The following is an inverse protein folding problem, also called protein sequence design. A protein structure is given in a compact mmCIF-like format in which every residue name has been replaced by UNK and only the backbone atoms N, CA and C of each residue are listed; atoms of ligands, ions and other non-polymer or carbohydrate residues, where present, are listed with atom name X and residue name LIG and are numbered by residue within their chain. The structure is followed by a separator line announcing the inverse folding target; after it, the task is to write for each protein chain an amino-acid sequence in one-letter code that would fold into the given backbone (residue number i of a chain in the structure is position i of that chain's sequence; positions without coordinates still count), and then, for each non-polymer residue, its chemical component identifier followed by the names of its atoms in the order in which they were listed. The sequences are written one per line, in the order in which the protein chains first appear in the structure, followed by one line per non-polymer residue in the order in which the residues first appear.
data_IF_047844000704
#
_entry.id   IF_047844000704
#
_cell.length_a   1.000
_cell.length_b   1.000
_cell.length_c   1.000
_cell.angle_alpha   90.00
_cell.angle_beta   90.00
_cell.angle_gamma   90.00
#
_symmetry.space_group_name_H-M   'P 1'
#
loop_
_entity.id
_entity.type
_entity.pdbx_description
1 polymer ?
#
# COMPACT_ATOMS: atom_id res chain seq x y z
N UNK A 1 38.55 31.60 -44.19
CA UNK A 1 38.47 31.97 -42.83
C UNK A 1 36.88 30.85 -42.23
N UNK A 2 36.83 30.26 -43.63
CA UNK A 2 35.42 29.75 -43.31
C UNK A 2 36.15 27.84 -42.70
N UNK A 3 37.38 27.75 -43.11
CA UNK A 3 37.71 26.01 -42.85
C UNK A 3 38.36 26.43 -41.08
N UNK A 4 38.31 27.29 -40.39
CA UNK A 4 38.54 27.46 -39.26
C UNK A 4 37.48 27.29 -38.28
N UNK A 5 36.39 27.97 -38.49
CA UNK A 5 35.24 28.08 -37.82
C UNK A 5 34.35 26.51 -37.73
N UNK A 6 34.54 25.96 -39.27
CA UNK A 6 34.23 24.60 -39.30
C UNK A 6 35.10 23.72 -38.05
N UNK A 7 36.36 23.79 -37.91
CA UNK A 7 37.09 22.71 -37.23
C UNK A 7 36.53 23.04 -35.78
N UNK A 8 36.27 24.69 -35.57
CA UNK A 8 35.51 24.77 -34.59
C UNK A 8 34.43 24.26 -33.79
N UNK A 9 33.52 24.14 -34.96
CA UNK A 9 32.01 23.48 -34.31
C UNK A 9 32.12 22.40 -34.33
N UNK A 10 33.81 21.20 -35.23
CA UNK A 10 33.12 19.91 -34.79
C UNK A 10 34.00 19.97 -33.28
N UNK A 11 35.07 20.63 -33.10
CA UNK A 11 35.80 20.43 -31.79
C UNK A 11 34.32 20.54 -30.77
N UNK A 12 33.99 21.60 -30.76
CA UNK A 12 32.71 21.97 -30.15
C UNK A 12 31.57 20.46 -29.99
N UNK A 13 31.34 19.67 -31.06
CA UNK A 13 30.38 18.97 -31.00
C UNK A 13 31.14 18.15 -30.44
N UNK A 14 32.14 17.52 -30.63
CA UNK A 14 32.75 16.25 -29.71
C UNK A 14 32.81 16.22 -28.18
N UNK A 15 33.10 18.00 -27.74
CA UNK A 15 33.26 18.20 -26.66
C UNK A 15 31.99 18.27 -25.99
N UNK A 16 31.00 18.55 -26.76
CA UNK A 16 29.63 18.28 -26.14
C UNK A 16 28.94 17.08 -26.12
N UNK A 17 29.28 16.20 -27.34
CA UNK A 17 29.03 14.69 -27.10
C UNK A 17 29.89 13.81 -26.01
N UNK A 18 30.82 13.84 -25.63
CA UNK A 18 31.75 13.62 -24.34
C UNK A 18 31.10 13.82 -22.92
N UNK A 19 31.08 15.70 -22.73
CA UNK A 19 30.81 15.86 -21.88
C UNK A 19 28.92 15.23 -21.83
N UNK A 20 28.26 15.23 -22.80
CA UNK A 20 26.82 14.34 -22.54
C UNK A 20 26.66 13.12 -22.35
N UNK A 21 28.14 12.07 -22.65
CA UNK A 21 28.39 10.87 -22.42
C UNK A 21 28.65 10.59 -20.78
N UNK A 22 29.81 11.60 -20.44
CA UNK A 22 30.32 11.54 -19.13
C UNK A 22 29.59 11.98 -18.08
N UNK A 23 28.24 13.20 -18.21
CA UNK A 23 27.32 13.95 -17.47
C UNK A 23 26.32 12.77 -16.94
N UNK A 24 25.63 11.43 -17.83
CA UNK A 24 24.89 10.68 -17.58
C UNK A 24 25.28 9.89 -16.70
N UNK A 25 25.95 9.81 -15.70
CA UNK A 25 26.88 8.65 -14.95
C UNK A 25 27.01 9.77 -13.45
N UNK A 26 25.86 10.60 -12.80
CA UNK A 26 25.69 10.81 -11.35
C UNK A 26 24.13 10.02 -11.35
N UNK A 27 23.50 9.31 -10.22
CA UNK A 27 22.63 8.48 -9.96
C UNK A 27 21.41 9.29 -9.30
N UNK A 28 20.16 8.73 -9.24
CA UNK A 28 19.89 7.84 -8.19
C UNK A 28 18.91 7.22 -8.35
N UNK A 29 19.15 6.15 -7.20
CA UNK A 29 18.64 4.93 -6.71
C UNK A 29 16.73 5.08 -6.48
N UNK A 30 16.14 3.93 -7.01
CA UNK A 30 14.58 3.78 -6.20
C UNK A 30 13.22 4.64 -7.30
N UNK A 31 12.82 4.30 -7.78
CA UNK A 31 11.24 3.62 -8.27
C UNK A 31 11.12 3.19 -9.08
N UNK A 32 10.94 1.97 -9.23
CA UNK A 32 9.87 0.99 -9.82
C UNK A 32 9.70 -0.49 -9.45
N UNK A 33 9.32 0.36 -7.88
CA UNK A 33 8.08 -0.73 -7.28
C UNK A 33 6.74 -0.27 -7.37
N UNK A 34 6.43 -0.25 -9.09
CA UNK A 34 4.82 0.41 -9.44
C UNK A 34 4.26 -0.87 -10.44
N UNK A 35 5.20 -1.85 -10.57
CA UNK A 35 4.27 -3.14 -11.18
C UNK A 35 4.06 -4.11 -10.48
N UNK A 36 3.04 -3.50 -9.18
CA UNK A 36 2.23 -4.85 -8.66
C UNK A 36 0.72 -4.27 -8.77
N UNK A 37 0.55 -4.81 -10.13
CA UNK A 37 -1.13 -4.69 -10.33
C UNK A 37 -1.78 -5.83 -8.98
N UNK A 38 -2.05 -5.79 -7.97
CA UNK A 38 -2.78 -6.43 -7.45
C UNK A 38 -4.14 -5.62 -7.39
N UNK A 39 -4.88 -5.56 -8.20
CA UNK A 39 -6.12 -5.14 -7.93
C UNK A 39 -6.21 -6.65 -6.63
N UNK A 40 -6.50 -5.72 -5.56
CA UNK A 40 -7.07 -6.56 -4.70
C UNK A 40 -6.63 -5.23 -3.53
N UNK A 41 -8.12 -3.93 -3.79
CA UNK A 41 -8.43 -2.92 -3.15
C UNK A 41 -9.42 -3.56 -2.18
N UNK A 42 -8.51 -3.78 -0.65
CA UNK A 42 -8.83 -4.30 0.38
C UNK A 42 -8.87 -3.00 1.40
N UNK A 43 -9.61 -1.71 1.21
CA UNK A 43 -9.13 -0.76 1.93
C UNK A 43 -8.47 -1.12 3.64
N UNK A 44 -7.82 -0.49 3.82
CA UNK A 44 -7.12 -0.69 5.01
C UNK A 44 -7.76 0.44 5.86
N UNK A 45 -9.50 0.05 6.10
CA UNK A 45 -10.34 0.97 6.69
C UNK A 45 -11.05 0.82 7.95
N UNK A 46 -9.83 0.39 8.83
CA UNK A 46 -10.24 0.12 10.46
C UNK A 46 -9.15 0.08 10.86
N UNK A 47 -8.39 0.72 11.84
CA UNK A 47 -7.33 0.17 12.93
C UNK A 47 -7.74 -1.01 13.79
N UNK A 48 -8.93 -1.18 13.90
CA UNK A 48 -9.53 -2.02 14.84
C UNK A 48 -9.60 -3.69 13.92
N UNK A 49 -8.56 -4.08 14.92
CA UNK A 49 -8.61 -6.04 14.87
C UNK A 49 -9.98 -6.32 15.73
N UNK A 50 -10.24 -7.91 15.06
CA UNK A 50 -10.69 -8.61 15.88
C UNK A 50 -10.88 -8.76 17.21
N UNK A 51 -11.26 -8.40 18.36
CA UNK A 51 -11.36 -8.39 19.96
C UNK A 51 -11.36 -10.16 20.18
N UNK A 52 -12.08 -10.91 19.36
CA UNK A 52 -12.27 -12.31 19.78
C UNK A 52 -11.22 -12.80 19.41
N UNK A 53 -9.95 -13.16 18.52
CA UNK A 53 -8.93 -13.85 18.16
C UNK A 53 -7.62 -12.56 17.98
N UNK A 54 -7.73 -11.08 18.22
CA UNK A 54 -6.59 -10.33 18.27
C UNK A 54 -6.13 -10.47 17.20
N UNK A 55 -6.85 -10.78 15.69
CA UNK A 55 -5.91 -10.43 14.52
C UNK A 55 -6.54 -9.53 13.95
N UNK A 56 -5.73 -8.54 12.79
CA UNK A 56 -6.26 -7.56 12.22
C UNK A 56 -7.03 -8.10 11.02
N UNK A 57 -7.93 -7.23 10.69
CA UNK A 57 -8.95 -7.71 9.64
C UNK A 57 -8.54 -7.35 8.47
N UNK A 58 -8.30 -9.08 7.47
CA UNK A 58 -8.01 -9.55 6.24
C UNK A 58 -8.86 -8.41 5.16
N UNK A 59 -8.43 -8.44 4.10
CA UNK A 59 -8.83 -8.05 2.91
C UNK A 59 -9.88 -9.31 2.57
N UNK A 60 -11.38 -8.54 2.04
CA UNK A 60 -12.34 -9.36 1.91
C UNK A 60 -13.16 -10.48 3.02
N UNK A 61 -12.46 -10.22 4.27
CA UNK A 61 -13.00 -10.63 4.92
C UNK A 61 -14.50 -10.95 5.64
N UNK A 62 -15.23 -11.42 6.01
CA UNK A 62 -16.31 -11.67 6.29
C UNK A 62 -16.79 -11.44 8.25
N UNK A 63 -17.14 -10.39 8.20
CA UNK A 63 -17.50 -8.87 9.51
C UNK A 63 -18.86 -8.92 9.57
N UNK A 64 -19.28 -9.33 10.96
CA UNK A 64 -20.47 -9.38 11.83
C UNK A 64 -20.17 -8.19 12.89
N UNK A 65 -21.49 -7.42 12.56
CA UNK A 65 -21.38 -5.92 13.25
C UNK A 65 -22.84 -6.75 14.14
N UNK A 66 -22.41 -6.25 15.35
CA UNK A 66 -23.60 -6.10 16.53
C UNK A 66 -24.68 -5.46 16.23
N UNK A 67 -25.83 -4.92 15.95
CA UNK A 67 -26.90 -3.96 16.09
C UNK A 67 -27.20 -3.23 17.23
N UNK A 68 -26.82 -3.90 18.54
CA UNK A 68 -27.55 -3.10 19.77
C UNK A 68 -25.97 -2.51 20.38
N UNK A 69 -24.76 -2.57 20.05
CA UNK A 69 -24.07 -1.95 20.25
C UNK A 69 -22.70 -1.39 19.25
N UNK A 70 -22.83 -1.57 17.86
CA UNK A 70 -22.57 -1.42 16.90
C UNK A 70 -20.86 -2.13 16.86
N UNK A 71 -19.94 -3.30 17.61
CA UNK A 71 -19.25 -3.66 17.65
C UNK A 71 -18.83 -4.92 16.39
N UNK A 72 -18.40 -4.49 15.85
CA UNK A 72 -17.20 -5.73 14.71
C UNK A 72 -16.76 -6.32 14.81
N UNK A 73 -16.40 -8.12 14.77
CA UNK A 73 -16.09 -9.20 14.56
C UNK A 73 -15.59 -9.93 13.65
N UNK A 74 -14.61 -10.46 13.43
CA UNK A 74 -14.89 -11.99 12.36
C UNK A 74 -16.07 -12.39 12.64
N UNK A 75 -16.62 -12.92 11.35
CA UNK A 75 -18.55 -13.69 11.36
C UNK A 75 -17.95 -14.93 12.00
N UNK A 76 -17.01 -15.56 11.97
CA UNK A 76 -16.97 -16.81 12.64
C UNK A 76 -16.47 -17.07 13.91
N UNK A 77 -15.84 -16.13 14.78
CA UNK A 77 -15.32 -16.03 15.55
C UNK A 77 -16.89 -15.30 16.98
N UNK A 78 -17.66 -14.12 16.59
CA UNK A 78 -19.03 -13.97 17.02
C UNK A 78 -19.45 -15.07 16.68
N UNK A 79 -19.80 -15.79 15.84
CA UNK A 79 -20.86 -17.31 15.81
C UNK A 79 -20.25 -18.31 16.94
N UNK A 80 -19.05 -18.33 17.16
CA UNK A 80 -18.44 -19.54 17.84
C UNK A 80 -18.74 -18.70 19.40
N UNK A 81 -18.40 -17.30 19.89
CA UNK A 81 -19.07 -16.75 20.76
C UNK A 81 -20.12 -16.94 21.51
N UNK A 82 -20.81 -16.76 20.59
CA UNK A 82 -22.60 -16.85 20.95
C UNK A 82 -23.17 -18.06 21.21
N UNK A 83 -22.28 -18.83 20.74
CA UNK A 83 -22.94 -20.44 20.63
C UNK A 83 -22.82 -20.80 22.16
N UNK A 84 -22.25 -19.87 23.58
CA UNK A 84 -22.33 -20.45 24.37
C UNK A 84 -22.51 -19.06 25.25
N UNK A 85 -22.31 -17.73 24.86
CA UNK A 85 -22.48 -16.73 25.32
C UNK A 85 -23.30 -15.64 24.83
N UNK A 86 -24.52 -14.98 25.32
CA UNK A 86 -25.31 -13.95 24.55
C UNK A 86 -24.92 -12.86 25.02
N UNK A 87 -23.55 -12.47 24.77
CA UNK A 87 -23.15 -10.84 25.39
C UNK A 87 -22.16 -10.47 24.21
N UNK A 88 -22.09 -9.18 24.15
CA UNK A 88 -21.12 -8.42 23.12
C UNK A 88 -19.55 -8.82 23.96
N UNK A 89 -18.36 -9.55 23.44
CA UNK A 89 -17.57 -9.24 23.91
C UNK A 89 -16.25 -8.26 24.85
N UNK A 90 -17.12 -7.20 24.08
CA UNK A 90 -16.39 -5.40 24.13
C UNK A 90 -16.95 -4.90 25.50
N UNK A 91 -18.53 -4.78 25.00
CA UNK A 91 -19.39 -4.03 26.17
C UNK A 91 -19.85 -4.64 27.02
N UNK A 92 -20.53 -6.30 26.71
CA UNK A 92 -21.05 -7.06 27.81
C UNK A 92 -22.65 -6.85 27.56
N UNK A 93 -22.78 -5.95 26.49
CA UNK A 93 -24.42 -5.84 26.27
C UNK A 93 -24.68 -7.31 25.40
N UNK A 94 -25.99 -7.12 26.29
CA UNK A 94 -27.03 -8.61 25.74
C UNK A 94 -27.94 -8.76 24.81
N UNK A 95 -27.47 -9.61 24.31
CA UNK A 95 -27.78 -9.97 22.20
C UNK A 95 -28.94 -10.88 22.92
N UNK A 96 -30.46 -9.50 22.80
CA UNK A 96 -31.56 -10.13 23.35
C UNK A 96 -32.65 -10.18 21.58
#
# INVERSE_FOLDING_TARGET
MVRFWVLIAIVAAIVFVVIWILDDADLPRHEKLEQIEHDVVCSEGSLSGCAICLEAYVACERRATISSCGHRFHAHCIEAWLRENNSCPLCRHRLV
#
